data_IF_552615552211
#
_entry.id   IF_552615552211
#
_cell.length_a   1.000
_cell.length_b   1.000
_cell.length_c   1.000
_cell.angle_alpha   90.00
_cell.angle_beta   90.00
_cell.angle_gamma   90.00
#
_symmetry.space_group_name_H-M   'P 1'
#
loop_
_entity.id
_entity.type
_entity.pdbx_description
1 polymer ?
#
# COMPACT_ATOMS: atom_id res chain seq x y z
N UNK A 1 -46.15 -2.32 21.46
CA UNK A 1 -46.99 -1.30 22.44
C UNK A 1 -46.53 -1.60 23.56
N UNK A 2 -45.76 -0.50 24.03
CA UNK A 2 -46.27 -0.35 26.04
C UNK A 2 -44.75 0.48 26.26
N UNK A 3 -45.29 1.36 26.05
CA UNK A 3 -44.25 2.72 26.47
C UNK A 3 -44.28 2.96 28.41
N UNK A 4 -43.65 2.94 28.95
CA UNK A 4 -43.85 3.32 30.73
C UNK A 4 -42.55 4.64 30.88
N UNK A 5 -43.42 5.64 30.77
CA UNK A 5 -42.80 7.06 31.20
C UNK A 5 -43.09 7.25 32.90
N UNK A 6 -42.63 7.59 33.37
CA UNK A 6 -42.41 8.43 35.05
C UNK A 6 -41.95 9.70 34.97
N UNK A 7 -41.95 10.42 35.02
CA UNK A 7 -42.55 11.99 35.75
C UNK A 7 -41.94 11.87 36.70
N UNK A 8 -40.92 13.37 36.66
CA UNK A 8 -40.71 14.34 37.92
C UNK A 8 -41.34 14.75 38.77
N UNK A 9 -41.10 15.30 40.15
CA UNK A 9 -41.49 16.81 40.59
C UNK A 9 -40.34 17.60 40.83
N UNK A 10 -40.86 18.74 40.10
CA UNK A 10 -40.40 19.99 40.44
C UNK A 10 -40.42 20.20 41.67
N UNK A 11 -39.83 21.32 42.28
CA UNK A 11 -40.28 23.04 41.97
C UNK A 11 -38.86 23.82 42.71
N UNK A 12 -38.85 24.85 41.99
CA UNK A 12 -38.75 26.16 42.77
C UNK A 12 -37.72 26.49 43.93
N UNK A 13 -36.98 28.31 44.14
CA UNK A 13 -37.07 29.59 43.05
C UNK A 13 -35.40 29.68 43.22
N UNK A 14 -35.33 30.89 42.57
CA UNK A 14 -35.71 32.35 43.15
C UNK A 14 -35.18 33.20 41.46
N UNK A 15 -35.52 33.77 40.48
CA UNK A 15 -35.62 35.27 40.30
C UNK A 15 -34.46 36.29 40.61
N UNK A 16 -33.87 36.56 39.69
CA UNK A 16 -34.03 38.02 39.01
C UNK A 16 -32.76 38.56 37.79
N UNK A 17 -33.65 39.26 37.33
CA UNK A 17 -33.84 40.27 35.95
C UNK A 17 -32.96 41.42 35.60
N UNK A 18 -31.52 41.31 35.20
CA UNK A 18 -31.49 43.10 34.48
C UNK A 18 -30.59 43.16 33.74
N UNK A 19 -30.87 42.84 32.01
CA UNK A 19 -29.99 43.95 31.27
C UNK A 19 -30.66 45.75 31.14
N UNK A 20 -29.64 46.89 30.80
CA UNK A 20 -29.08 46.96 29.62
C UNK A 20 -27.78 46.97 29.76
N UNK A 21 -26.50 47.41 28.94
CA UNK A 21 -26.54 48.30 27.82
C UNK A 21 -25.42 48.22 26.93
N UNK A 22 -25.81 49.36 25.63
CA UNK A 22 -24.30 49.14 24.56
C UNK A 22 -23.47 50.58 24.99
N UNK A 23 -22.40 50.16 24.26
CA UNK A 23 -21.40 51.13 24.04
C UNK A 23 -19.86 51.02 23.43
N UNK A 24 -20.12 51.81 22.27
CA UNK A 24 -19.09 51.95 21.07
C UNK A 24 -18.49 52.92 21.73
N UNK A 25 -16.69 52.39 20.77
CA UNK A 25 -15.96 53.58 20.91
C UNK A 25 -14.58 52.58 20.03
N UNK A 26 -14.52 53.27 18.17
CA UNK A 26 -14.02 54.08 17.80
C UNK A 26 -12.36 54.93 18.29
N UNK A 27 -11.63 55.13 17.42
CA UNK A 27 -10.61 55.70 17.47
C UNK A 27 -8.82 55.13 17.57
N UNK A 28 -8.15 55.52 16.99
CA UNK A 28 -7.75 55.81 15.71
C UNK A 28 -6.45 55.90 15.91
N UNK A 29 -5.32 56.27 14.90
CA UNK A 29 -4.44 55.48 14.23
C UNK A 29 -3.21 56.69 14.96
N UNK A 30 -2.08 56.44 15.49
CA UNK A 30 -1.13 57.42 15.24
C UNK A 30 0.33 56.94 14.61
N UNK A 31 1.04 57.76 13.71
CA UNK A 31 1.54 57.88 12.58
C UNK A 31 3.25 57.53 13.38
N UNK A 32 3.89 56.65 12.42
CA UNK A 32 5.40 57.21 12.95
C UNK A 32 6.57 56.52 11.05
N UNK A 33 6.65 57.80 10.39
CA UNK A 33 7.39 57.64 9.30
C UNK A 33 8.71 57.16 8.73
N UNK A 34 8.76 56.19 8.24
CA UNK A 34 10.18 56.35 7.15
C UNK A 34 11.37 55.92 7.07
N UNK A 35 11.62 54.99 6.57
CA UNK A 35 12.81 54.99 5.62
C UNK A 35 12.80 53.58 4.62
N UNK A 36 12.95 54.23 3.47
CA UNK A 36 13.02 53.42 1.93
C UNK A 36 13.76 51.87 1.90
N UNK A 37 13.87 50.85 1.65
CA UNK A 37 14.33 50.64 0.35
C UNK A 37 13.86 49.52 -0.65
N UNK A 38 13.15 49.04 -1.53
CA UNK A 38 12.91 48.02 -2.84
C UNK A 38 13.20 46.96 -2.59
N UNK A 39 12.73 46.03 -3.33
CA UNK A 39 12.62 44.35 -3.65
C UNK A 39 11.97 43.48 -3.59
N UNK A 40 11.50 42.70 -4.04
CA UNK A 40 10.52 42.20 -5.01
C UNK A 40 9.38 41.89 -5.50
N UNK A 41 9.39 42.14 -7.14
CA UNK A 41 7.79 42.02 -7.59
C UNK A 41 7.04 40.70 -7.39
N UNK A 42 5.83 40.23 -7.36
CA UNK A 42 5.04 39.15 -6.99
C UNK A 42 4.23 39.43 -8.54
N UNK A 43 5.56 37.99 -9.52
CA UNK A 43 4.55 37.38 -10.96
C UNK A 43 3.33 36.94 -10.16
N UNK A 44 2.06 37.73 -11.27
CA UNK A 44 0.62 37.64 -11.16
C UNK A 44 0.96 36.97 -12.64
N UNK A 45 0.54 35.42 -13.16
CA UNK A 45 0.56 35.02 -14.25
C UNK A 45 -1.09 34.77 -14.60
N UNK A 46 -1.23 35.34 -15.73
CA UNK A 46 -2.59 35.51 -16.19
C UNK A 46 -2.49 34.46 -17.11
N UNK A 47 -3.07 33.72 -17.00
CA UNK A 47 -3.64 32.69 -18.13
C UNK A 47 -4.50 33.12 -18.62
N UNK A 48 -4.33 33.48 -20.24
CA UNK A 48 -5.31 34.25 -21.06
C UNK A 48 -5.12 32.98 -22.42
N UNK A 49 -6.29 32.09 -22.18
CA UNK A 49 -6.73 31.10 -22.95
C UNK A 49 -6.84 31.61 -24.23
N UNK A 50 -6.20 31.23 -25.38
CA UNK A 50 -6.61 31.86 -26.69
C UNK A 50 -6.64 30.63 -27.36
N UNK A 51 -8.71 30.48 -27.57
CA UNK A 51 -8.69 29.47 -28.47
C UNK A 51 -8.76 30.10 -30.23
N UNK A 52 -7.86 28.80 -30.92
CA UNK A 52 -8.17 29.24 -32.37
C UNK A 52 -7.21 27.80 -32.70
N UNK A 53 -7.66 26.90 -33.56
CA UNK A 53 -7.34 25.93 -34.62
C UNK A 53 -8.48 25.36 -34.84
N UNK A 54 -9.10 25.52 -36.71
CA UNK A 54 -9.51 24.45 -37.24
C UNK A 54 -9.43 23.33 -37.37
N UNK A 55 -10.61 22.17 -38.04
CA UNK A 55 -11.13 21.40 -38.41
C UNK A 55 -9.83 20.40 -39.38
N UNK A 56 -9.60 19.44 -38.92
CA UNK A 56 -9.40 18.28 -39.81
C UNK A 56 -10.72 17.03 -39.50
N UNK A 57 -11.36 16.86 -40.27
CA UNK A 57 -12.31 15.55 -40.28
C UNK A 57 -11.41 14.18 -40.97
N UNK A 58 -10.83 13.40 -40.11
CA UNK A 58 -10.34 11.65 -40.55
C UNK A 58 -11.20 10.78 -39.93
N UNK A 59 -11.80 10.37 -40.58
CA UNK A 59 -12.87 8.91 -41.18
C UNK A 59 -11.78 7.95 -40.61
N UNK A 60 -11.77 7.54 -39.38
CA UNK A 60 -12.20 6.09 -39.25
C UNK A 60 -12.91 5.15 -38.50
N UNK A 61 -13.72 4.57 -40.08
CA UNK A 61 -14.57 3.49 -39.36
C UNK A 61 -14.20 2.20 -38.78
N UNK A 62 -14.12 1.59 -37.33
CA UNK A 62 -13.72 -0.02 -37.45
C UNK A 62 -15.26 -0.16 -36.18
N UNK A 63 -16.17 0.12 -37.11
CA UNK A 63 -17.73 -0.75 -36.26
C UNK A 63 -16.97 -2.01 -35.71
N UNK A 64 -16.18 -2.37 -34.61
CA UNK A 64 -16.35 -3.16 -33.77
C UNK A 64 -17.41 -3.04 -32.42
N UNK A 65 -18.50 -3.81 -32.70
CA UNK A 65 -18.98 -4.03 -31.68
C UNK A 65 -18.46 -4.56 -29.91
N UNK A 66 -17.97 -2.89 -29.26
CA UNK A 66 -17.79 -3.19 -28.03
C UNK A 66 -18.73 -3.02 -27.24
N UNK A 67 -19.09 -4.35 -26.63
CA UNK A 67 -20.25 -4.45 -25.58
C UNK A 67 -20.48 -3.00 -24.91
N UNK A 68 -21.58 -2.77 -24.22
CA UNK A 68 -21.91 -1.69 -23.59
C UNK A 68 -21.16 -1.34 -21.96
N UNK A 69 -21.16 -2.66 -21.72
CA UNK A 69 -19.63 -2.98 -20.43
C UNK A 69 -18.35 -2.61 -20.66
N UNK A 70 -17.97 -1.95 -21.61
CA UNK A 70 -16.67 -1.85 -21.71
C UNK A 70 -16.02 -0.79 -22.12
N UNK A 71 -17.26 0.11 -22.59
CA UNK A 71 -17.35 1.49 -22.66
C UNK A 71 -17.05 2.66 -21.25
N UNK A 72 -17.38 2.31 -19.65
CA UNK A 72 -17.69 2.51 -18.58
C UNK A 72 -16.16 2.57 -18.31
N UNK A 73 -15.18 1.49 -18.33
CA UNK A 73 -13.60 1.15 -17.78
C UNK A 73 -12.68 1.80 -18.32
N UNK A 74 -12.71 2.36 -19.33
CA UNK A 74 -11.33 2.48 -20.46
C UNK A 74 -11.35 4.03 -20.76
N UNK A 75 -12.20 4.74 -19.78
CA UNK A 75 -11.39 6.68 -19.85
C UNK A 75 -11.75 7.56 -19.16
N UNK A 76 -11.70 6.87 -17.81
CA UNK A 76 -12.11 7.87 -16.73
C UNK A 76 -10.48 8.86 -16.30
N UNK A 77 -10.57 10.02 -16.76
CA UNK A 77 -9.05 10.64 -16.27
C UNK A 77 -8.78 10.27 -14.76
N UNK A 78 -7.54 10.72 -14.35
CA UNK A 78 -6.85 10.46 -12.60
C UNK A 78 -8.34 11.67 -11.73
N UNK A 79 -7.92 12.76 -12.98
CA UNK A 79 -8.64 14.13 -11.85
C UNK A 79 -10.42 13.57 -11.85
N UNK A 80 -11.11 13.27 -12.84
CA UNK A 80 -12.42 13.16 -12.48
C UNK A 80 -12.64 12.02 -11.58
N UNK A 81 -11.92 11.27 -11.48
CA UNK A 81 -12.25 10.07 -10.77
C UNK A 81 -12.44 10.12 -8.93
N UNK A 82 -10.94 10.97 -9.43
CA UNK A 82 -10.55 11.90 -7.62
C UNK A 82 -11.72 12.87 -7.37
N UNK A 83 -11.70 13.89 -8.16
CA UNK A 83 -13.18 14.27 -8.44
C UNK A 83 -14.21 14.31 -7.62
N UNK A 84 -14.74 13.14 -7.68
CA UNK A 84 -16.15 12.76 -7.34
C UNK A 84 -15.75 12.09 -5.65
N UNK A 85 -14.34 12.10 -5.65
CA UNK A 85 -13.92 10.91 -4.30
C UNK A 85 -14.52 12.32 -3.34
N UNK A 86 -15.42 12.34 -2.75
CA UNK A 86 -15.67 13.36 -1.42
C UNK A 86 -14.84 12.23 0.16
N UNK A 87 -13.87 12.48 -0.02
CA UNK A 87 -13.05 12.20 1.31
C UNK A 87 -13.65 12.61 2.81
N UNK A 88 -14.58 11.85 3.47
CA UNK A 88 -15.21 11.87 4.99
C UNK A 88 -14.25 11.93 6.06
N UNK A 89 -12.95 11.63 5.72
CA UNK A 89 -11.72 11.56 6.71
C UNK A 89 -11.12 12.43 6.26
N UNK A 90 -10.06 12.80 7.20
CA UNK A 90 -8.54 13.47 7.41
C UNK A 90 -8.10 14.39 6.54
N UNK A 91 -7.68 15.21 6.19
CA UNK A 91 -7.00 16.09 4.60
C UNK A 91 -5.51 14.41 4.10
N UNK A 92 -4.90 14.04 5.79
CA UNK A 92 -3.49 13.13 5.68
C UNK A 92 -4.47 11.88 4.98
N UNK A 93 -5.34 11.08 5.55
CA UNK A 93 -6.07 10.24 4.80
C UNK A 93 -6.00 10.19 3.07
N UNK A 94 -6.81 11.33 2.74
CA UNK A 94 -6.97 11.66 1.22
C UNK A 94 -6.25 11.91 0.76
N UNK A 95 -4.69 12.41 1.31
CA UNK A 95 -3.70 12.29 0.36
C UNK A 95 -3.25 11.23 0.16
N UNK A 96 -3.08 10.24 1.45
CA UNK A 96 -2.47 9.00 1.13
C UNK A 96 -3.57 7.93 -0.21
N UNK A 97 -4.80 8.45 -0.01
CA UNK A 97 -5.87 7.63 -0.81
C UNK A 97 -5.40 8.14 -2.15
N UNK A 98 -5.45 9.51 -2.34
CA UNK A 98 -4.53 10.09 -3.94
C UNK A 98 -3.53 9.29 -4.06
N UNK A 99 -2.31 9.24 -3.01
CA UNK A 99 -0.83 8.68 -3.58
C UNK A 99 -1.10 6.90 -4.02
N UNK A 100 -1.96 6.08 -3.17
CA UNK A 100 -2.41 5.13 -3.64
C UNK A 100 -3.09 4.67 -5.07
N UNK A 101 -3.85 5.46 -5.49
CA UNK A 101 -4.42 5.99 -6.47
C UNK A 101 -3.03 5.72 -7.55
N UNK A 102 -2.57 6.97 -7.48
CA UNK A 102 -1.33 7.12 -8.52
C UNK A 102 -0.70 5.76 -8.78
N UNK A 103 0.27 5.15 -7.49
CA UNK A 103 0.70 4.05 -7.59
C UNK A 103 0.21 3.17 -7.75
N UNK A 104 -0.72 2.97 -8.26
CA UNK A 104 -1.65 1.50 -8.50
C UNK A 104 -1.51 2.06 -9.92
N UNK A 105 -2.18 2.97 -10.44
CA UNK A 105 -1.83 3.31 -11.96
C UNK A 105 -0.76 3.21 -12.72
N UNK A 106 0.49 3.84 -11.73
CA UNK A 106 1.97 3.78 -12.83
C UNK A 106 2.09 2.60 -12.94
N UNK A 107 1.46 1.16 -11.87
CA UNK A 107 2.18 0.20 -11.32
C UNK A 107 3.33 0.64 -10.82
N UNK A 108 4.06 1.53 -10.10
CA UNK A 108 5.18 1.81 -9.48
C UNK A 108 5.95 0.68 -9.07
N UNK A 109 7.51 1.15 -9.25
CA UNK A 109 7.77 -0.18 -8.80
C UNK A 109 9.39 0.35 -8.13
N UNK A 110 9.92 0.13 -7.06
CA UNK A 110 11.37 0.51 -6.44
C UNK A 110 11.12 1.76 -5.93
N UNK A 111 10.41 2.65 -6.25
CA UNK A 111 10.20 3.72 -5.93
C UNK A 111 8.95 4.49 -4.87
N UNK A 112 8.20 3.27 -4.68
CA UNK A 112 6.52 3.87 -4.04
C UNK A 112 7.17 4.43 -2.70
N UNK A 113 6.05 5.59 -2.89
CA UNK A 113 5.96 6.47 -1.50
C UNK A 113 5.86 5.90 -0.26
N UNK A 114 7.33 5.17 0.27
CA UNK A 114 7.01 4.18 1.42
C UNK A 114 6.10 4.98 2.97
N UNK A 115 6.29 5.83 2.56
CA UNK A 115 5.84 6.92 3.86
C UNK A 115 4.19 7.02 3.72
N UNK A 116 3.81 6.36 3.08
CA UNK A 116 2.67 6.05 3.05
C UNK A 116 2.00 4.49 3.91
N UNK A 117 2.62 4.04 3.94
CA UNK A 117 2.29 2.47 4.73
C UNK A 117 3.30 2.62 6.02
N UNK A 118 2.61 2.13 6.94
CA UNK A 118 2.94 2.29 8.55
C UNK A 118 4.28 1.19 8.76
N UNK A 119 5.04 0.91 9.25
CA UNK A 119 6.35 0.32 9.43
C UNK A 119 5.67 -1.00 9.80
N UNK A 120 5.20 -1.49 10.03
CA UNK A 120 4.74 -2.69 10.45
C UNK A 120 3.54 -2.54 9.71
N UNK A 121 3.38 -2.34 8.88
CA UNK A 121 2.13 -2.49 7.42
C UNK A 121 1.42 -4.17 7.08
N UNK A 122 0.72 -4.55 7.76
CA UNK A 122 -0.24 -5.81 7.28
C UNK A 122 -0.48 -5.73 6.17
N UNK A 123 0.47 -6.64 5.18
CA UNK A 123 -0.50 -7.42 4.08
C UNK A 123 -1.19 -8.85 3.20
N UNK A 124 -2.49 -8.62 2.62
CA UNK A 124 -2.80 -10.10 2.79
C UNK A 124 -4.01 -10.05 1.31
N UNK A 125 -3.55 -11.22 0.69
CA UNK A 125 -4.03 -11.81 -0.54
C UNK A 125 -4.21 -13.17 -0.64
N UNK A 126 -5.28 -14.00 -1.07
CA UNK A 126 -5.24 -15.32 -1.13
C UNK A 126 -3.91 -16.12 -1.27
N UNK A 127 -3.14 -15.32 -1.32
CA UNK A 127 -1.87 -16.48 -1.74
C UNK A 127 -0.57 -15.87 -0.58
N UNK A 128 -0.67 -14.89 -0.33
CA UNK A 128 0.71 -14.89 0.41
C UNK A 128 0.12 -13.37 1.54
N UNK A 129 0.68 -13.80 2.61
CA UNK A 129 0.57 -12.81 3.51
C UNK A 129 1.72 -12.19 4.09
N UNK A 130 2.10 -11.18 4.21
CA UNK A 130 3.53 -10.55 4.89
C UNK A 130 3.29 -9.60 5.68
N UNK A 131 4.76 -8.98 6.63
CA UNK A 131 4.36 -7.52 7.13
C UNK A 131 5.74 -6.63 6.88
N UNK A 132 5.31 -5.39 7.08
CA UNK A 132 6.68 -4.49 7.47
C UNK A 132 6.36 -3.62 5.56
N UNK A 133 6.87 -2.50 5.72
CA UNK A 133 6.71 -1.53 4.64
C UNK A 133 7.89 -1.84 3.67
N UNK A 134 8.89 -2.66 4.06
CA UNK A 134 10.15 -2.81 3.14
C UNK A 134 9.70 -3.73 1.86
N UNK A 135 8.96 -4.01 2.16
CA UNK A 135 8.34 -5.49 1.54
C UNK A 135 7.69 -4.81 0.03
N UNK A 136 7.37 -3.74 0.46
CA UNK A 136 6.37 -2.79 -0.59
C UNK A 136 7.14 -2.33 -1.85
N UNK A 137 8.67 -2.63 -1.22
CA UNK A 137 9.80 -1.83 -2.41
C UNK A 137 10.12 -2.82 -3.50
N UNK A 138 9.57 -4.19 -3.64
CA UNK A 138 10.34 -4.94 -4.39
C UNK A 138 8.95 -5.45 -5.52
N UNK A 139 9.42 -5.77 -6.60
CA UNK A 139 8.84 -5.76 -7.79
C UNK A 139 7.74 -6.25 -7.66
N UNK A 140 6.18 -5.98 -8.41
CA UNK A 140 5.08 -6.79 -8.58
C UNK A 140 4.90 -7.95 -9.29
N UNK A 141 4.49 -9.04 -8.92
CA UNK A 141 3.89 -9.86 -9.67
C UNK A 141 3.32 -9.36 -11.12
N UNK A 142 2.45 -8.71 -11.25
CA UNK A 142 2.29 -7.86 -12.15
C UNK A 142 3.37 -7.53 -13.32
N UNK A 143 4.26 -6.79 -13.15
CA UNK A 143 5.22 -6.63 -13.84
C UNK A 143 6.15 -7.61 -14.43
N UNK A 144 6.14 -8.64 -13.88
CA UNK A 144 7.06 -10.02 -14.05
C UNK A 144 6.50 -10.80 -14.71
N UNK A 145 5.03 -10.70 -14.64
CA UNK A 145 4.26 -12.48 -15.24
C UNK A 145 3.68 -11.28 -16.42
N UNK A 146 3.20 -10.43 -16.80
CA UNK A 146 2.75 -9.78 -18.17
C UNK A 146 3.44 -8.65 -18.54
N UNK A 147 2.59 -8.96 -20.08
CA UNK A 147 3.77 -7.52 -20.92
C UNK A 147 2.63 -6.88 -21.43
N UNK A 148 3.01 -5.32 -21.35
CA UNK A 148 2.14 -4.59 -21.54
C UNK A 148 1.01 -4.07 -20.63
N UNK A 149 1.07 -4.17 -19.51
CA UNK A 149 0.36 -4.68 -18.02
C UNK A 149 -0.33 -2.65 -18.73
N UNK A 150 -1.85 -2.89 -18.36
CA UNK A 150 -2.57 -1.93 -18.47
C UNK A 150 -3.71 -1.87 -17.22
N UNK A 151 -3.86 -0.80 -16.27
CA UNK A 151 -3.75 -0.40 -15.01
C UNK A 151 -5.30 0.33 -15.28
N UNK A 152 -6.62 0.29 -14.89
CA UNK A 152 -7.50 1.51 -14.86
C UNK A 152 -8.40 1.37 -13.57
N UNK A 153 -8.57 2.44 -12.74
CA UNK A 153 -9.27 2.45 -11.73
C UNK A 153 -11.11 2.41 -11.91
N UNK A 154 -11.20 1.60 -11.26
CA UNK A 154 -13.19 1.47 -11.74
C UNK A 154 -14.01 2.54 -10.60
N UNK A 155 -13.25 2.31 -9.23
CA UNK A 155 -13.89 2.87 -8.22
C UNK A 155 -12.84 3.37 -7.13
N UNK A 156 -13.37 4.27 -6.14
CA UNK A 156 -12.55 4.70 -5.01
C UNK A 156 -13.30 5.32 -4.12
N UNK A 157 -13.96 4.60 -3.27
CA UNK A 157 -14.83 4.97 -1.88
C UNK A 157 -14.36 4.86 -0.35
N UNK A 158 -14.70 5.89 0.20
CA UNK A 158 -14.39 5.31 1.88
C UNK A 158 -15.54 4.53 2.38
N UNK A 159 -15.33 3.20 2.50
CA UNK A 159 -16.02 2.26 3.06
C UNK A 159 -16.49 3.13 4.61
N UNK A 160 -15.31 3.62 5.54
CA UNK A 160 -15.36 4.18 6.85
C UNK A 160 -14.44 5.37 6.94
N UNK A 161 -14.38 5.55 7.82
CA UNK A 161 -12.81 6.87 8.33
C UNK A 161 -11.44 6.67 8.57
N UNK A 162 -11.53 5.64 8.17
CA UNK A 162 -10.00 5.05 8.45
C UNK A 162 -10.47 3.91 7.40
N UNK A 163 -11.14 3.18 6.51
CA UNK A 163 -11.08 2.54 5.48
C UNK A 163 -11.62 2.72 4.24
N UNK A 164 -10.61 2.70 3.28
CA UNK A 164 -10.39 2.99 1.69
C UNK A 164 -10.08 1.74 1.00
N UNK A 165 -11.38 1.89 0.16
CA UNK A 165 -12.21 0.55 -0.47
C UNK A 165 -11.52 1.01 -2.32
N UNK A 166 -10.68 0.71 -3.23
CA UNK A 166 -10.32 0.83 -4.63
C UNK A 166 -10.44 -0.56 -5.18
N UNK A 167 -11.64 -0.29 -6.37
CA UNK A 167 -11.75 -1.27 -7.31
C UNK A 167 -11.24 -0.68 -8.70
N UNK A 168 -9.93 -1.65 -9.08
CA UNK A 168 -9.48 -1.53 -10.06
C UNK A 168 -8.95 -2.71 -11.23
N UNK A 169 -9.00 -2.80 -12.09
CA UNK A 169 -8.45 -3.17 -13.15
C UNK A 169 -7.12 -3.58 -13.63
N UNK A 170 -6.64 -4.75 -13.89
CA UNK A 170 -5.48 -5.12 -14.72
C UNK A 170 -5.51 -5.61 -15.75
N UNK A 171 -5.37 -4.99 -17.19
CA UNK A 171 -5.10 -5.92 -18.36
C UNK A 171 -4.17 -5.93 -18.78
N UNK A 172 -3.64 -7.15 -19.39
CA UNK A 172 -2.51 -8.19 -19.75
C UNK A 172 -2.21 -8.97 -20.76
N UNK A 173 -1.40 -8.89 -21.50
CA UNK A 173 -0.62 -9.95 -21.86
C UNK A 173 0.12 -11.03 -21.20
N UNK A 174 -0.27 -12.48 -20.88
CA UNK A 174 0.61 -12.98 -20.09
C UNK A 174 2.33 -13.10 -21.13
N UNK A 175 3.23 -13.10 -20.23
CA UNK A 175 4.55 -13.39 -20.27
C UNK A 175 4.97 -14.90 -21.14
N UNK A 176 3.86 -15.71 -20.66
CA UNK A 176 3.96 -17.45 -21.06
C UNK A 176 3.86 -17.29 -22.37
N UNK A 177 4.23 -17.53 -23.62
CA UNK A 177 4.07 -17.79 -25.12
C UNK A 177 2.62 -19.30 -24.96
N UNK A 178 2.55 -19.90 -24.12
CA UNK A 178 1.80 -20.86 -24.09
C UNK A 178 0.60 -20.23 -23.72
N UNK A 179 0.50 -19.29 -22.62
CA UNK A 179 -0.63 -18.66 -21.92
C UNK A 179 -1.26 -17.49 -22.85
N UNK A 180 -0.03 -17.30 -23.90
CA UNK A 180 -0.46 -15.58 -24.64
C UNK A 180 -2.02 -16.65 -25.49
N UNK A 181 -1.73 -17.77 -25.91
CA UNK A 181 -2.73 -18.64 -26.42
C UNK A 181 -4.39 -18.37 -26.24
N UNK A 182 -4.58 -18.22 -24.78
CA UNK A 182 -5.99 -17.73 -23.95
C UNK A 182 -6.20 -16.62 -24.18
N UNK A 183 -5.61 -15.33 -24.86
CA UNK A 183 -6.16 -14.06 -24.40
C UNK A 183 -5.39 -13.16 -23.46
N UNK A 184 -5.86 -12.25 -23.29
CA UNK A 184 -5.30 -11.15 -22.73
C UNK A 184 -6.25 -11.62 -21.11
N UNK A 185 -5.21 -11.30 -20.10
CA UNK A 185 -5.45 -11.65 -18.78
C UNK A 185 -6.31 -10.14 -18.25
N UNK A 186 -7.41 -10.36 -17.71
CA UNK A 186 -8.42 -9.48 -17.17
C UNK A 186 -8.18 -9.80 -15.53
N UNK A 187 -8.14 -8.73 -15.13
CA UNK A 187 -8.22 -9.06 -13.54
C UNK A 187 -8.56 -8.13 -13.12
N UNK A 188 -9.81 -8.35 -11.84
CA UNK A 188 -10.62 -7.12 -11.58
C UNK A 188 -9.96 -7.32 -9.91
N UNK A 189 -9.75 -6.40 -9.37
CA UNK A 189 -9.14 -6.07 -7.98
C UNK A 189 -9.38 -5.16 -7.37
N UNK A 190 -10.25 -5.77 -6.37
CA UNK A 190 -10.73 -4.89 -5.05
C UNK A 190 -9.66 -5.07 -3.89
N UNK A 191 -8.91 -3.88 -3.81
CA UNK A 191 -8.15 -3.81 -2.81
C UNK A 191 -8.53 -2.88 -1.63
N UNK A 192 -8.59 -2.92 -0.36
CA UNK A 192 -9.36 -2.43 1.02
C UNK A 192 -7.96 -1.92 2.01
N UNK A 193 -7.91 -0.85 2.09
CA UNK A 193 -6.67 -0.24 3.10
C UNK A 193 -7.44 -0.07 3.80
N UNK A 194 -7.14 -0.17 5.29
CA UNK A 194 -7.35 0.54 6.65
C UNK A 194 -6.04 0.83 6.95
N UNK A 195 -6.21 2.79 7.24
CA UNK A 195 -5.67 3.85 7.49
C UNK A 195 -5.44 4.56 9.15
N UNK A 196 -4.61 4.76 9.72
CA UNK A 196 -4.54 5.28 10.54
C UNK A 196 -5.02 7.07 10.18
N UNK A 197 -6.04 7.08 11.33
CA UNK A 197 -6.79 8.62 10.70
C UNK A 197 -5.62 9.87 11.07
N UNK A 198 -4.74 9.44 11.95
CA UNK A 198 -4.65 10.64 12.45
C UNK A 198 -2.97 11.30 11.73
N UNK A 199 -2.21 9.92 11.08
CA UNK A 199 -0.98 9.64 10.09
C UNK A 199 -1.32 9.88 8.59
N UNK A 200 -2.33 9.28 8.44
CA UNK A 200 -3.05 8.72 6.97
C UNK A 200 -2.54 7.92 6.77
N UNK A 201 -1.51 7.02 7.54
CA UNK A 201 -0.92 6.39 6.50
C UNK A 201 -1.44 4.47 7.14
N UNK A 202 -0.99 3.53 5.88
CA UNK A 202 -1.69 2.41 6.07
C UNK A 202 -1.40 1.29 6.62
N UNK A 203 -2.07 0.88 7.59
CA UNK A 203 -1.58 0.19 8.85
C UNK A 203 -2.38 -1.46 8.36
N UNK A 204 -3.20 -1.36 7.52
CA UNK A 204 -3.65 -2.94 6.42
C UNK A 204 -3.75 -2.76 5.70
N UNK A 205 -3.82 -3.21 4.06
CA UNK A 205 -4.05 -3.96 3.24
C UNK A 205 -4.20 -5.28 2.71
N UNK A 206 -5.54 -5.42 2.00
CA UNK A 206 -6.08 -6.74 1.92
C UNK A 206 -6.45 -6.31 0.21
N UNK A 207 -6.24 -7.65 -0.34
CA UNK A 207 -6.56 -7.88 -2.02
C UNK A 207 -7.54 -8.69 -2.00
N UNK A 208 -7.84 -8.26 -2.98
CA UNK A 208 -8.70 -9.77 -3.59
C UNK A 208 -9.38 -9.40 -5.08
N UNK A 209 -9.00 -10.67 -5.81
CA UNK A 209 -8.82 -11.04 -7.17
C UNK A 209 -9.52 -11.64 -8.00
N UNK A 210 -10.50 -11.12 -8.60
CA UNK A 210 -11.61 -11.71 -9.48
C UNK A 210 -10.75 -11.51 -10.65
N UNK A 211 -11.14 -12.78 -11.79
CA UNK A 211 -10.33 -13.10 -12.63
C UNK A 211 -11.74 -13.84 -13.74
N UNK A 212 -13.42 -13.38 -13.27
CA UNK A 212 -14.06 -13.76 -14.34
C UNK A 212 -14.21 -13.49 -15.47
N UNK A 213 -13.42 -12.19 -15.79
CA UNK A 213 -13.00 -11.50 -17.24
C UNK A 213 -12.10 -12.24 -17.89
N UNK A 214 -11.51 -13.18 -17.51
CA UNK A 214 -10.30 -14.14 -17.64
C UNK A 214 -10.64 -15.35 -18.89
N UNK A 215 -10.17 -16.19 -19.58
CA UNK A 215 -10.57 -17.33 -20.47
C UNK A 215 -9.65 -18.16 -19.04
N UNK A 216 -10.57 -19.52 -19.09
CA UNK A 216 -9.77 -20.39 -18.01
C UNK A 216 -8.80 -20.58 -18.10
N UNK A 217 -7.98 -20.82 -19.51
CA UNK A 217 -6.55 -20.53 -19.39
C UNK A 217 -5.34 -19.63 -18.67
N UNK A 218 -6.04 -18.47 -19.03
CA UNK A 218 -5.35 -17.85 -18.45
C UNK A 218 -5.82 -17.31 -16.93
N UNK A 219 -7.05 -18.12 -16.66
CA UNK A 219 -7.06 -18.07 -14.72
C UNK A 219 -6.30 -18.88 -14.40
N UNK A 220 -6.03 -20.21 -15.16
CA UNK A 220 -5.04 -21.17 -14.82
C UNK A 220 -3.61 -20.63 -14.80
N UNK A 221 -3.22 -19.74 -16.12
CA UNK A 221 -1.54 -19.04 -15.82
C UNK A 221 -1.51 -18.42 -14.86
N UNK A 222 -2.51 -17.36 -14.50
CA UNK A 222 -2.68 -16.82 -13.33
C UNK A 222 -2.38 -16.96 -11.72
N UNK A 223 -2.58 -18.16 -11.32
CA UNK A 223 -2.87 -18.89 -10.15
C UNK A 223 -1.73 -19.89 -10.30
N UNK A 224 -1.23 -20.00 -11.25
CA UNK A 224 0.26 -20.86 -11.41
C UNK A 224 1.38 -19.92 -11.20
N UNK A 225 1.50 -18.66 -11.83
CA UNK A 225 2.12 -17.78 -11.78
C UNK A 225 2.49 -16.55 -10.91
N UNK A 226 1.31 -16.85 -9.70
CA UNK A 226 0.71 -16.15 -8.42
C UNK A 226 1.33 -16.90 -7.96
N UNK A 227 1.34 -17.81 -7.45
CA UNK A 227 1.29 -19.08 -6.34
C UNK A 227 2.96 -19.41 -6.93
N UNK A 228 4.14 -19.61 -7.97
CA UNK A 228 5.18 -19.51 -7.76
C UNK A 228 5.90 -18.67 -7.39
N UNK A 229 5.41 -16.44 -7.87
CA UNK A 229 5.94 -15.51 -7.40
C UNK A 229 5.75 -15.88 -5.31
N UNK A 230 4.60 -15.79 -4.92
CA UNK A 230 4.19 -16.15 -3.59
C UNK A 230 5.37 -17.09 -3.00
N UNK A 231 5.76 -18.22 -3.59
CA UNK A 231 6.60 -19.04 -3.09
C UNK A 231 8.33 -18.62 -3.41
N UNK A 232 8.64 -17.74 -4.26
CA UNK A 232 10.16 -17.03 -4.16
C UNK A 232 10.26 -16.29 -3.65
N UNK A 233 9.15 -15.46 -3.06
CA UNK A 233 9.36 -14.44 -2.36
C UNK A 233 9.13 -14.64 -0.94
N UNK A 234 8.16 -15.39 -0.27
CA UNK A 234 8.32 -16.17 0.88
C UNK A 234 9.81 -16.95 0.98
N UNK A 235 10.54 -17.34 0.03
CA UNK A 235 11.92 -17.79 -0.09
C UNK A 235 12.82 -16.66 0.30
N UNK A 236 12.26 -15.70 -0.25
CA UNK A 236 13.21 -13.95 0.26
C UNK A 236 13.20 -13.98 1.62
N UNK A 237 11.73 -14.01 2.12
CA UNK A 237 11.47 -13.44 3.16
C UNK A 237 12.11 -14.34 4.56
N UNK A 238 12.29 -15.57 4.27
CA UNK A 238 12.75 -16.03 5.25
C UNK A 238 14.28 -15.88 5.10
N UNK A 239 14.87 -16.09 4.10
CA UNK A 239 16.47 -15.52 3.96
C UNK A 239 16.65 -14.40 4.84
N UNK A 240 15.87 -13.09 4.16
CA UNK A 240 16.04 -12.16 4.83
C UNK A 240 15.83 -12.09 6.29
N UNK A 241 15.27 -12.66 7.42
CA UNK A 241 15.25 -13.11 8.34
C UNK A 241 16.25 -13.88 8.75
N UNK A 242 16.64 -14.79 8.27
CA UNK A 242 17.93 -15.47 8.83
C UNK A 242 18.99 -14.66 8.54
N UNK A 243 19.41 -13.56 7.77
CA UNK A 243 20.17 -12.61 7.74
C UNK A 243 19.95 -11.44 8.75
N UNK A 244 19.24 -11.43 9.29
CA UNK A 244 18.83 -10.13 10.38
C UNK A 244 19.23 -10.75 11.56
N UNK A 245 19.03 -12.37 11.49
CA UNK A 245 19.30 -12.80 12.79
C UNK A 245 20.87 -13.02 13.11
N UNK A 246 21.73 -13.61 11.74
CA UNK A 246 22.87 -13.56 12.04
C UNK A 246 23.80 -12.02 12.17
N UNK A 247 23.35 -11.31 11.45
CA UNK A 247 23.65 -9.99 11.52
C UNK A 247 23.86 -9.99 13.20
N UNK A 248 22.52 -9.52 14.00
CA UNK A 248 21.70 -9.74 15.54
C UNK A 248 23.13 -10.37 16.04
N UNK A 249 22.97 -11.68 15.98
CA UNK A 249 23.93 -12.32 16.42
C UNK A 249 25.13 -12.41 16.56
N UNK A 250 25.64 -11.92 15.52
CA UNK A 250 27.96 -11.69 15.28
C UNK A 250 27.79 -9.87 15.98
N UNK A 251 26.57 -9.38 15.90
CA UNK A 251 26.95 -7.77 16.30
C UNK A 251 26.90 -8.06 17.67
N UNK A 252 26.33 -8.74 18.85
CA UNK A 252 25.78 -9.27 19.87
C UNK A 252 27.46 -10.16 20.55
N UNK A 253 27.59 -10.80 19.35
CA UNK A 253 29.53 -11.47 19.89
C UNK A 253 31.10 -10.40 19.53
N UNK A 254 30.68 -9.01 19.10
CA UNK A 254 31.45 -7.67 18.85
C UNK A 254 31.20 -6.89 19.41
N UNK A 255 30.06 -7.02 20.53
CA UNK A 255 30.19 -5.92 21.87
C UNK A 255 30.19 -6.63 22.53
N UNK A 256 31.15 -8.27 22.58
CA UNK A 256 31.54 -8.41 24.22
C UNK A 256 33.23 -7.89 24.36
N UNK A 257 33.57 -6.99 23.53
CA UNK A 257 34.55 -6.79 24.20
C UNK A 257 35.25 -5.74 25.14
N UNK A 258 35.05 -6.50 26.07
CA UNK A 258 36.14 -6.17 27.08
C UNK A 258 35.62 -5.23 28.31
N UNK A 259 35.23 -5.85 29.32
CA UNK A 259 35.12 -5.59 30.33
C UNK A 259 36.39 -6.41 31.01
N UNK A 260 37.16 -6.01 31.60
CA UNK A 260 38.38 -7.36 32.43
C UNK A 260 38.04 -7.54 33.66
N UNK A 261 37.37 -8.49 33.30
CA UNK A 261 37.23 -9.20 35.15
C UNK A 261 38.35 -9.46 35.67
N UNK A 262 38.43 -9.14 37.27
CA UNK A 262 39.89 -9.03 37.72
C UNK A 262 40.07 -10.42 38.21
N UNK A 263 38.96 -11.15 38.11
CA UNK A 263 38.96 -12.69 39.00
C UNK A 263 39.28 -13.79 37.50
N UNK A 264 40.09 -13.69 37.80
CA UNK A 264 40.48 -15.14 36.42
C UNK A 264 40.14 -16.57 37.41
N UNK A 265 38.85 -16.70 36.59
CA UNK A 265 38.14 -18.25 36.28
C UNK A 265 38.71 -19.40 35.00
N UNK A 266 39.47 -20.08 36.15
CA UNK A 266 39.80 -21.17 35.31
C UNK A 266 38.97 -22.09 34.51
N UNK A 267 37.73 -22.06 34.36
CA UNK A 267 36.83 -22.91 33.63
C UNK A 267 37.00 -22.11 32.21
N UNK A 268 37.21 -21.01 32.25
CA UNK A 268 37.21 -20.45 31.01
C UNK A 268 37.66 -20.93 29.35
N UNK A 269 38.66 -21.33 30.08
CA UNK A 269 39.35 -22.70 28.35
C UNK A 269 38.33 -23.59 28.41
N UNK A 270 37.44 -24.41 28.96
CA UNK A 270 36.63 -25.12 28.34
C UNK A 270 35.14 -24.90 27.86
N UNK A 271 35.03 -23.72 27.31
CA UNK A 271 34.28 -23.18 26.64
C UNK A 271 34.60 -23.41 25.34
N UNK A 272 34.54 -24.68 24.43
CA UNK A 272 34.44 -24.56 23.26
C UNK A 272 33.85 -23.92 22.59
N UNK A 273 34.29 -23.16 21.09
CA UNK A 273 33.85 -22.34 19.96
C UNK A 273 32.27 -23.18 19.74
N UNK A 274 31.45 -22.85 20.46
CA UNK A 274 29.82 -23.20 19.90
C UNK A 274 29.78 -22.46 18.08
N UNK A 275 30.44 -22.66 17.53
CA UNK A 275 30.31 -22.53 16.02
C UNK A 275 29.32 -23.46 15.35
N UNK A 276 28.19 -22.46 15.27
CA UNK A 276 27.00 -22.42 14.73
C UNK A 276 27.55 -22.96 13.31
N UNK A 277 28.29 -22.66 12.81
CA UNK A 277 28.80 -23.41 11.64
C UNK A 277 28.84 -25.27 11.34
N UNK A 278 29.64 -25.76 12.36
CA UNK A 278 29.60 -26.76 12.81
C UNK A 278 28.02 -27.70 12.71
N UNK A 279 27.38 -27.15 13.70
CA UNK A 279 25.98 -27.60 13.82
C UNK A 279 24.63 -27.39 12.68
N UNK A 280 25.42 -26.21 11.89
CA UNK A 280 24.72 -26.25 10.12
C UNK A 280 25.49 -27.16 9.32
N UNK A 281 26.09 -27.67 9.02
CA UNK A 281 27.27 -28.96 8.69
C UNK A 281 26.39 -30.37 8.35
N UNK A 282 26.24 -30.41 10.38
CA UNK A 282 25.60 -31.72 11.03
C UNK A 282 24.08 -31.78 10.22
N UNK A 283 23.25 -30.49 10.67
CA UNK A 283 21.89 -30.57 10.30
C UNK A 283 21.42 -30.83 9.10
N UNK A 284 23.01 -30.38 7.95
CA UNK A 284 22.41 -30.84 6.69
C UNK A 284 22.62 -31.86 6.03
N UNK A 285 24.11 -32.33 6.96
CA UNK A 285 24.53 -33.48 6.79
C UNK A 285 23.01 -34.89 6.65
N UNK A 286 22.30 -34.94 7.99
CA UNK A 286 21.33 -35.38 7.77
C UNK A 286 20.65 -35.38 7.04
N UNK A 287 20.08 -34.26 7.19
CA UNK A 287 19.05 -33.87 5.80
C UNK A 287 19.19 -34.62 4.41
N UNK A 288 20.31 -34.59 4.29
CA UNK A 288 21.08 -35.20 2.77
C UNK A 288 20.63 -36.83 2.99
N UNK A 289 21.00 -37.24 4.50
CA UNK A 289 21.09 -38.71 4.39
C UNK A 289 19.39 -39.05 4.38
N UNK A 290 18.72 -38.15 4.90
CA UNK A 290 17.16 -38.46 4.83
C UNK A 290 16.70 -38.54 3.96
N UNK A 291 16.78 -37.80 2.56
CA UNK A 291 16.76 -37.77 1.50
C UNK A 291 16.93 -38.63 0.67
N UNK A 292 18.11 -38.90 0.76
CA UNK A 292 18.78 -40.31 -0.16
C UNK A 292 18.44 -41.56 0.71
N UNK A 293 17.84 -41.95 2.26
CA UNK A 293 17.03 -42.91 2.01
C UNK A 293 15.92 -43.32 2.03
N UNK A 294 14.88 -41.75 1.59
CA UNK A 294 13.88 -41.47 0.98
C UNK A 294 14.17 -41.91 -0.48
N UNK A 295 14.54 -40.77 -1.45
CA UNK A 295 14.39 -41.49 -2.60
C UNK A 295 14.63 -42.93 -2.72
N UNK A 296 15.76 -43.61 -2.46
CA UNK A 296 16.53 -45.10 -2.38
C UNK A 296 14.81 -45.87 -2.32
N UNK A 297 14.18 -45.40 -0.95
CA UNK A 297 12.93 -46.36 -1.00
C UNK A 297 12.10 -45.99 -1.49
N UNK A 298 11.71 -45.05 -2.37
CA UNK A 298 10.64 -44.88 -3.51
C UNK A 298 11.32 -45.38 -5.15
N UNK A 299 12.64 -45.77 -5.67
CA UNK A 299 12.85 -45.98 -6.49
C UNK A 299 12.71 -47.68 -6.53
N UNK A 300 12.65 -48.26 -4.90
CA UNK A 300 12.96 -49.65 -4.59
C UNK A 300 11.64 -50.33 -4.36
N UNK A 301 10.59 -49.32 -4.03
CA UNK A 301 8.97 -49.90 -3.45
C UNK A 301 8.27 -49.04 -4.90
#
# INVERSE_FOLDING_TARGET
>A
MSFSAVLLPSSSSSTTISLPTNHNNLFSFHNINGISSKFNSIHRFSLRVVNDSNRTDLSTDATLEKTDGDKLVDGMDFGELCDEFECVSSPSVEATARQLVRDILELREGNRALGTFAVSVKYKDPVRSFTGREKYKRPLWITDALQNARTSVQEMVMLSTSVLNIKWTIKGKPKSILAAIGGDLIIKVNSKFTLNQISGQVVEHEELWDLSGSSVIAQAYFWASRRLFATVEAGKDVADFVKDLNSKSTSENKNMDVYPDPYGDPAKFFQRDDSFQRDFYQIALLLAVIYFVVQFLKTTL
#
